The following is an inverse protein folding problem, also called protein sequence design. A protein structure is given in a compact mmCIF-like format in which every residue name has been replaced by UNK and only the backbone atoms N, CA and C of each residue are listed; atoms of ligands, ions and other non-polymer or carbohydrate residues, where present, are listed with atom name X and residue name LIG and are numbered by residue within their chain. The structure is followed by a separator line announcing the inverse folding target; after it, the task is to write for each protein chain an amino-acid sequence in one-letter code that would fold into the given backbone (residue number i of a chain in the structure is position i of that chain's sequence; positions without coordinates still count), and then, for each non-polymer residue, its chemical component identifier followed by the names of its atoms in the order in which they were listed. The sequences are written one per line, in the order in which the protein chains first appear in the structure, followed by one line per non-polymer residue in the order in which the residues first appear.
data_IF_715905103020
#
_entry.id   IF_715905103020
#
_cell.length_a   1.000
_cell.length_b   1.000
_cell.length_c   1.000
_cell.angle_alpha   90.00
_cell.angle_beta   90.00
_cell.angle_gamma   90.00
#
_symmetry.space_group_name_H-M   'P 1'
#
loop_
_entity.id
_entity.type
_entity.pdbx_description
1 polymer ?
#
# COMPACT_ATOMS: atom_id res chain seq x y z
N UNK A 1 12.47 -3.77 17.85
CA UNK A 1 12.96 -5.19 17.11
C UNK A 1 14.60 -4.91 16.83
N UNK A 2 15.22 -5.73 17.45
CA UNK A 2 16.82 -5.70 16.76
C UNK A 2 16.93 -5.45 15.01
N UNK A 3 17.91 -4.67 14.59
CA UNK A 3 18.04 -3.76 13.34
C UNK A 3 17.65 -5.44 12.34
N UNK A 4 17.97 -6.41 12.98
CA UNK A 4 18.35 -7.84 11.91
C UNK A 4 16.83 -8.01 11.48
N UNK A 5 15.94 -7.93 12.21
CA UNK A 5 14.21 -7.81 11.87
C UNK A 5 14.00 -7.38 10.93
N UNK A 6 14.21 -5.42 11.03
CA UNK A 6 14.16 -4.61 9.71
C UNK A 6 14.38 -4.93 8.35
N UNK A 7 15.79 -5.36 8.65
CA UNK A 7 16.24 -5.97 7.29
C UNK A 7 15.61 -7.09 6.65
N UNK A 8 15.21 -7.72 7.36
CA UNK A 8 14.62 -9.03 6.38
C UNK A 8 13.14 -8.68 6.12
N UNK A 9 12.48 -7.59 6.73
CA UNK A 9 10.90 -6.81 6.19
C UNK A 9 11.44 -6.34 4.97
N UNK A 10 12.80 -5.88 5.11
CA UNK A 10 12.91 -4.71 4.06
C UNK A 10 12.98 -5.69 2.40
N UNK A 11 13.94 -6.54 2.91
CA UNK A 11 14.32 -8.01 1.77
C UNK A 11 12.90 -8.81 1.67
N UNK A 12 11.82 -8.84 2.17
CA UNK A 12 10.36 -9.39 1.98
C UNK A 12 9.87 -7.99 1.05
N UNK A 13 9.65 -6.83 1.26
CA UNK A 13 9.38 -6.08 0.35
C UNK A 13 10.18 -5.98 -0.93
N UNK A 14 11.28 -6.19 -1.11
CA UNK A 14 12.21 -5.87 -1.86
C UNK A 14 11.64 -7.61 -2.81
N UNK A 15 12.00 -8.14 -2.71
CA UNK A 15 11.19 -9.59 -3.15
C UNK A 15 9.75 -9.25 -3.93
N UNK A 16 9.09 -9.15 -3.43
CA UNK A 16 7.80 -8.28 -3.30
C UNK A 16 7.74 -7.22 -4.53
N UNK A 17 8.84 -6.22 -4.78
CA UNK A 17 8.53 -5.70 -5.83
C UNK A 17 9.54 -6.13 -6.94
N UNK A 18 10.57 -6.86 -6.93
CA UNK A 18 11.02 -7.71 -8.19
C UNK A 18 9.95 -8.78 -8.47
N UNK A 19 9.13 -9.31 -7.84
CA UNK A 19 7.67 -10.00 -8.56
C UNK A 19 7.34 -8.87 -9.36
N UNK A 20 6.70 -7.81 -8.70
CA UNK A 20 6.11 -6.89 -9.61
C UNK A 20 6.66 -6.57 -10.76
N UNK A 21 7.74 -6.28 -10.84
CA UNK A 21 8.77 -5.79 -12.30
C UNK A 21 8.60 -6.95 -12.88
N UNK A 22 8.69 -7.96 -12.63
CA UNK A 22 8.79 -9.38 -13.38
C UNK A 22 7.33 -9.66 -13.96
N UNK A 23 6.34 -9.14 -13.82
CA UNK A 23 4.85 -9.27 -14.44
C UNK A 23 5.14 -8.18 -15.32
N UNK A 24 5.66 -7.17 -15.28
CA UNK A 24 5.62 -6.34 -16.69
C UNK A 24 6.37 -7.22 -17.77
N UNK A 25 7.35 -8.12 -17.48
CA UNK A 25 8.23 -8.65 -18.73
C UNK A 25 7.46 -9.97 -18.58
N UNK A 26 6.71 -10.81 -18.14
CA UNK A 26 5.50 -11.64 -17.98
C UNK A 26 4.41 -11.56 -18.24
N UNK A 27 3.50 -11.72 -19.49
CA UNK A 27 2.18 -11.37 -19.86
C UNK A 27 1.15 -12.46 -18.88
N UNK A 28 1.06 -11.92 -17.36
CA UNK A 28 -0.26 -12.68 -16.66
C UNK A 28 -1.82 -12.31 -16.83
N UNK A 29 -2.11 -12.17 -18.34
CA UNK A 29 -3.50 -12.10 -18.77
C UNK A 29 -4.34 -11.10 -18.63
N UNK A 30 -5.65 -11.54 -17.95
CA UNK A 30 -6.63 -10.94 -17.42
C UNK A 30 -6.14 -10.73 -15.79
N UNK A 31 -5.35 -11.66 -14.98
CA UNK A 31 -5.33 -11.58 -13.62
C UNK A 31 -4.30 -10.60 -13.33
N UNK A 32 -3.78 -10.01 -14.18
CA UNK A 32 -2.26 -9.11 -14.44
C UNK A 32 -2.87 -7.48 -13.40
N UNK A 33 -4.02 -7.08 -14.00
CA UNK A 33 -4.59 -5.98 -12.89
C UNK A 33 -5.31 -6.36 -11.42
N UNK A 34 -5.83 -6.99 -10.74
CA UNK A 34 -6.27 -7.39 -9.75
C UNK A 34 -4.82 -7.76 -8.77
N UNK A 35 -3.56 -9.04 -9.31
CA UNK A 35 -2.52 -8.78 -8.60
C UNK A 35 -1.86 -7.92 -8.54
N UNK A 36 -1.75 -6.46 -9.49
CA UNK A 36 -1.11 -5.63 -8.53
C UNK A 36 -1.81 -4.58 -7.93
N UNK A 37 -3.14 -4.88 -7.83
CA UNK A 37 -3.56 -3.94 -6.61
C UNK A 37 -3.36 -4.46 -5.40
N UNK A 38 -3.58 -5.93 -5.22
CA UNK A 38 -3.61 -6.50 -4.31
C UNK A 38 -2.00 -6.15 -3.66
N UNK A 39 -0.70 -6.72 -4.40
CA UNK A 39 0.25 -6.55 -4.48
C UNK A 39 0.77 -4.35 -3.56
N UNK A 40 0.20 -3.87 -3.97
CA UNK A 40 0.07 -2.61 -3.91
C UNK A 40 -0.17 -2.56 -2.46
N UNK A 41 -1.67 -2.56 -2.29
CA UNK A 41 -2.21 -2.93 -0.74
C UNK A 41 -0.92 -3.57 -0.01
N UNK A 42 -0.61 -4.73 -0.07
CA UNK A 42 -0.01 -5.28 0.55
C UNK A 42 1.45 -4.91 1.08
N UNK A 43 1.98 -4.12 0.36
CA UNK A 43 3.51 -3.08 -0.14
C UNK A 43 3.23 -2.01 0.56
N UNK A 44 2.27 -1.25 1.04
CA UNK A 44 1.56 -0.33 1.56
C UNK A 44 1.25 -0.45 3.22
N UNK A 45 0.48 -1.30 3.46
CA UNK A 45 0.71 -1.66 5.06
C UNK A 45 1.43 -2.56 5.74
N UNK A 46 2.65 -2.85 5.12
CA UNK A 46 3.97 -3.53 5.49
C UNK A 46 4.85 -2.01 5.88
N UNK A 47 4.80 -1.53 4.78
CA UNK A 47 5.59 -0.10 5.08
C UNK A 47 5.03 0.42 6.17
N UNK A 48 3.60 0.64 6.51
CA UNK A 48 2.96 1.72 7.12
C UNK A 48 3.72 0.85 8.69
N UNK A 49 2.70 -0.18 8.44
CA UNK A 49 3.34 -1.31 9.78
C UNK A 49 4.48 -1.31 10.15
N UNK A 50 5.55 -1.66 9.19
CA UNK A 50 6.85 -1.97 9.87
C UNK A 50 8.15 -0.09 9.80
N UNK A 51 7.60 0.08 8.69
CA UNK A 51 8.38 1.17 8.47
C UNK A 51 8.46 2.25 8.96
N UNK A 52 7.13 2.83 8.83
CA UNK A 52 6.53 4.18 9.72
C UNK A 52 6.44 3.81 11.25
N UNK A 53 7.04 2.68 11.67
CA UNK A 53 7.18 2.44 13.37
C UNK A 53 5.75 2.43 13.82
N UNK A 54 4.56 2.74 13.45
CA UNK A 54 3.09 2.81 13.92
C UNK A 54 2.66 1.65 15.10
N UNK A 55 3.12 0.47 14.59
CA UNK A 55 2.90 -1.06 15.34
C UNK A 55 3.68 -0.76 16.80
N UNK A 56 4.84 -0.03 16.56
CA UNK A 56 5.44 0.33 18.13
C UNK A 56 5.55 1.82 18.47
N UNK A 57 4.96 2.29 18.08
CA UNK A 57 4.61 3.59 18.82
C UNK A 57 2.77 4.04 19.21
N UNK A 58 2.75 5.17 19.94
CA UNK A 58 1.41 5.66 20.69
C UNK A 58 0.36 4.69 19.49
N UNK A 59 -1.01 4.65 20.14
CA UNK A 59 -1.69 4.57 19.30
C UNK A 59 -2.14 6.37 18.71
N UNK A 60 -2.04 7.08 19.23
CA UNK A 60 -2.32 8.74 18.56
C UNK A 60 -1.81 8.48 17.26
N UNK A 61 -0.58 8.38 16.93
CA UNK A 61 -0.08 8.16 15.44
C UNK A 61 -0.60 7.45 14.92
N UNK A 62 -1.01 6.21 14.79
CA UNK A 62 -1.81 5.14 14.12
C UNK A 62 -3.08 5.86 13.76
N UNK A 63 -3.44 6.37 14.81
CA UNK A 63 -4.33 7.57 15.08
C UNK A 63 -4.63 8.37 13.86
N UNK A 64 -3.90 9.38 13.92
CA UNK A 64 -3.80 10.67 13.04
C UNK A 64 -3.30 10.01 11.85
N UNK A 65 -2.39 9.29 11.00
CA UNK A 65 -2.06 8.23 10.01
C UNK A 65 -3.40 7.70 9.68
N UNK A 66 -4.19 7.22 10.10
CA UNK A 66 -5.41 6.71 9.77
C UNK A 66 -6.77 7.30 9.14
N UNK A 67 -6.55 8.60 9.95
CA UNK A 67 -7.54 10.00 9.84
C UNK A 67 -7.05 10.81 8.42
N UNK A 68 -5.89 11.08 8.30
CA UNK A 68 -5.42 11.28 7.05
C UNK A 68 -5.46 10.21 5.87
N UNK A 69 -5.75 8.96 5.74
CA UNK A 69 -5.47 8.13 5.24
C UNK A 69 -7.29 8.29 4.37
N UNK A 70 -8.22 8.15 5.66
CA UNK A 70 -9.73 8.44 5.45
C UNK A 70 -9.72 9.64 4.78
N UNK A 71 -9.56 10.98 5.16
CA UNK A 71 -9.27 12.04 4.46
C UNK A 71 -9.26 12.32 2.95
N UNK A 72 -7.97 11.46 2.87
CA UNK A 72 -7.47 11.27 1.21
C UNK A 72 -8.13 10.39 0.80
N UNK A 73 -8.82 9.68 0.95
CA UNK A 73 -9.95 8.95 -0.11
C UNK A 73 -11.31 9.64 -0.08
N UNK A 74 -11.51 10.02 1.19
CA UNK A 74 -12.84 10.87 1.17
C UNK A 74 -12.74 12.24 -0.40
N UNK A 75 -11.71 12.77 0.15
CA UNK A 75 -11.17 14.13 -0.80
C UNK A 75 -10.96 13.52 -2.37
N UNK A 76 -10.49 12.39 -2.64
CA UNK A 76 -9.97 11.48 -3.97
C UNK A 76 -11.73 11.07 -4.62
N UNK A 77 -12.16 10.52 -3.65
CA UNK A 77 -13.58 9.79 -3.72
C UNK A 77 -14.70 11.23 -5.08
N UNK A 78 -14.46 12.28 -3.77
CA UNK A 78 -15.56 13.84 -4.03
C UNK A 78 -15.23 14.17 -5.25
N UNK A 79 -13.72 13.98 -5.60
CA UNK A 79 -13.29 14.55 -6.84
C UNK A 79 -13.90 14.06 -7.74
N UNK A 80 -13.47 12.52 -7.77
CA UNK A 80 -14.17 12.11 -9.33
C UNK A 80 -15.53 11.55 -9.27
N UNK A 81 -16.08 12.07 -7.84
CA UNK A 81 -18.20 12.56 -7.96
C UNK A 81 -18.11 13.60 -9.21
N UNK A 82 -16.96 14.59 -8.68
CA UNK A 82 -17.35 15.94 -8.88
C UNK A 82 -17.25 16.18 -10.90
N UNK A 83 -16.12 14.92 -11.06
CA UNK A 83 -16.60 14.87 -13.08
C UNK A 83 -17.14 14.14 -13.21
N UNK A 84 -17.94 13.57 -12.60
CA UNK A 84 -19.80 12.59 -13.15
C UNK A 84 -18.89 11.16 -13.69
N UNK A 85 -17.78 11.23 -12.93
CA UNK A 85 -17.02 9.45 -13.48
C UNK A 85 -18.25 8.17 -13.07
N UNK A 86 -19.02 8.64 -12.50
CA UNK A 86 -20.00 7.47 -11.53
C UNK A 86 -21.37 7.54 -12.38
N UNK A 87 -21.64 8.90 -13.21
CA UNK A 87 -22.82 9.00 -13.59
C UNK A 87 -23.00 8.63 -15.12
N UNK A 88 -21.87 8.41 -15.94
CA UNK A 88 -22.14 8.00 -16.94
C UNK A 88 -22.02 6.68 -17.48
#
# INVERSE_FOLDING_TARGET
MSDAGYIKIAVILALITALEVSTYYVDFGPLFMPALLIMMVVKFVMVVSYFMHLKFDSKIFSFLFYTGLGLALFVYITALATFKFFIA
#
